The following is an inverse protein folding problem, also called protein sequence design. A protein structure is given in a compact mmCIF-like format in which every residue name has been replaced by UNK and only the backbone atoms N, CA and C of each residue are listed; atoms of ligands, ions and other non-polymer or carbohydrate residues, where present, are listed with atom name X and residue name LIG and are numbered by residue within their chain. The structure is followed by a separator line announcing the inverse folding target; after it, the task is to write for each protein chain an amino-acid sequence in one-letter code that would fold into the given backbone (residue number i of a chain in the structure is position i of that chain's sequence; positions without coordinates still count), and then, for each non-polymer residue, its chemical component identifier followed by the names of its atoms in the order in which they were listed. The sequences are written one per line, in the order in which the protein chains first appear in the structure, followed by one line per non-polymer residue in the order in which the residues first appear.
data_IF_338875165917
#
_entry.id   IF_338875165917
#
_cell.length_a   1.000
_cell.length_b   1.000
_cell.length_c   1.000
_cell.angle_alpha   90.00
_cell.angle_beta   90.00
_cell.angle_gamma   90.00
#
_symmetry.space_group_name_H-M   'P 1'
#
loop_
_entity.id
_entity.type
_entity.pdbx_description
1 polymer ?
#
# COMPACT_ATOMS: atom_id res chain seq x y z
N UNK A 1 12.34 -8.38 -16.93
CA UNK A 1 12.30 -6.49 -16.63
C UNK A 1 10.75 -6.88 -17.02
N UNK A 2 9.66 -6.90 -15.49
CA UNK A 2 8.43 -6.01 -15.81
C UNK A 2 8.79 -4.79 -16.51
N UNK A 3 7.74 -4.52 -17.48
CA UNK A 3 7.69 -3.74 -18.25
C UNK A 3 6.73 -2.37 -18.02
N UNK A 4 7.38 -1.78 -17.06
CA UNK A 4 6.71 -0.70 -16.40
C UNK A 4 5.67 0.03 -17.91
N UNK A 5 4.96 0.36 -17.13
CA UNK A 5 3.99 1.28 -18.13
C UNK A 5 2.88 2.33 -17.64
N UNK A 6 2.92 3.06 -17.50
CA UNK A 6 1.61 4.24 -16.71
C UNK A 6 0.12 3.61 -16.88
N UNK A 7 0.11 2.79 -17.99
CA UNK A 7 -1.57 1.71 -18.51
C UNK A 7 -1.56 0.58 -17.22
N UNK A 8 -0.24 0.15 -16.84
CA UNK A 8 -0.37 -0.97 -15.69
C UNK A 8 -0.58 -0.27 -14.54
N UNK A 9 -1.52 -1.28 -13.68
CA UNK A 9 -1.45 -0.87 -12.08
C UNK A 9 -1.11 -2.90 -11.41
N UNK A 10 -1.38 -2.20 -9.56
CA UNK A 10 -1.07 -3.33 -8.85
C UNK A 10 -2.92 -3.07 -8.51
N UNK A 11 -3.62 -4.46 -8.21
CA UNK A 11 -4.92 -4.42 -7.38
C UNK A 11 -4.45 -4.58 -6.04
N UNK A 12 -5.32 -3.41 -4.93
CA UNK A 12 -5.02 -3.30 -3.80
C UNK A 12 -4.58 -4.41 -3.12
N UNK A 13 -5.93 -5.16 -3.67
CA UNK A 13 -6.33 -6.36 -2.71
C UNK A 13 -5.56 -7.56 -3.11
N UNK A 14 -4.74 -7.32 -4.02
CA UNK A 14 -3.58 -8.36 -4.48
C UNK A 14 -2.37 -8.51 -3.65
N UNK A 15 -1.77 -7.18 -3.72
CA UNK A 15 -0.66 -6.80 -3.33
C UNK A 15 -0.44 -6.50 -1.69
N UNK A 16 -1.56 -6.02 -1.48
CA UNK A 16 -1.43 -5.62 0.19
C UNK A 16 -1.15 -7.22 1.15
N UNK A 17 -0.03 -6.75 1.97
CA UNK A 17 0.30 -7.82 2.63
C UNK A 17 0.07 -7.42 4.24
N UNK A 18 0.55 -6.14 4.68
CA UNK A 18 0.33 -5.27 5.83
C UNK A 18 -0.81 -5.93 6.77
N UNK A 19 -0.97 -6.39 8.10
CA UNK A 19 -2.43 -6.26 8.46
C UNK A 19 -3.10 -5.32 9.02
N UNK A 20 -2.16 -4.19 9.18
CA UNK A 20 -2.68 -2.92 9.51
C UNK A 20 -3.55 -1.96 8.24
N UNK A 21 -3.48 -2.93 7.32
CA UNK A 21 -3.88 -2.54 6.12
C UNK A 21 -4.90 -3.19 5.06
N UNK A 22 -6.35 -2.34 5.37
CA UNK A 22 -7.19 -3.36 4.66
C UNK A 22 -8.11 -3.09 4.13
N UNK A 23 -8.40 -3.46 2.81
CA UNK A 23 -8.87 -2.89 1.54
C UNK A 23 -10.50 -3.46 1.64
N UNK A 24 -11.64 -2.51 0.97
CA UNK A 24 -12.69 -3.06 0.41
C UNK A 24 -12.72 -3.21 -0.69
N UNK A 25 -13.79 -4.45 -1.13
CA UNK A 25 -13.57 -4.95 -2.47
C UNK A 25 -12.53 -5.01 -3.19
N UNK A 26 -12.46 -5.25 -4.49
CA UNK A 26 -11.54 -5.29 -5.28
C UNK A 26 -11.13 -4.80 -6.40
N UNK A 27 -11.73 -3.40 -6.89
CA UNK A 27 -11.32 -2.68 -7.69
C UNK A 27 -10.23 -1.23 -7.53
N UNK A 28 -10.24 -1.03 -6.72
CA UNK A 28 -9.14 -0.42 -5.92
C UNK A 28 -7.97 -0.97 -6.57
N UNK A 29 -7.23 0.19 -7.18
CA UNK A 29 -5.36 0.05 -7.97
C UNK A 29 -4.61 1.09 -7.29
N UNK A 30 -3.42 0.40 -7.78
CA UNK A 30 -2.27 1.72 -7.79
C UNK A 30 -1.36 1.64 -8.97
N UNK A 31 -1.08 2.88 -9.66
CA UNK A 31 -0.14 2.83 -11.01
C UNK A 31 1.30 3.00 -10.24
N UNK A 32 1.57 1.86 -10.32
CA UNK A 32 3.01 1.73 -10.38
C UNK A 32 4.33 1.25 -11.30
N UNK A 33 3.78 2.91 -12.25
CA UNK A 33 4.89 3.19 -13.07
C UNK A 33 6.08 3.58 -12.50
N UNK A 34 6.48 4.45 -12.15
CA UNK A 34 7.63 5.00 -11.40
C UNK A 34 8.36 4.58 -10.24
N UNK A 35 7.14 3.96 -9.13
CA UNK A 35 7.61 3.76 -8.09
C UNK A 35 8.00 1.77 -7.93
N UNK A 36 8.20 1.42 -6.54
CA UNK A 36 8.53 -0.21 -6.29
C UNK A 36 7.34 -0.67 -5.66
N UNK A 37 5.56 -0.06 -6.28
CA UNK A 37 4.56 -1.14 -5.70
C UNK A 37 3.89 -0.08 -4.40
N UNK A 38 2.63 -0.84 -3.99
CA UNK A 38 1.92 0.30 -3.23
C UNK A 38 2.27 0.17 -1.66
N UNK A 39 2.62 -0.70 -1.14
CA UNK A 39 3.64 -1.10 0.32
C UNK A 39 4.62 -0.17 0.58
N UNK A 40 5.38 -0.52 -0.90
CA UNK A 40 7.20 -0.48 -1.02
C UNK A 40 7.14 1.60 -0.58
N UNK A 41 6.18 2.10 -1.32
CA UNK A 41 6.52 3.80 -2.11
C UNK A 41 5.65 4.76 -1.50
N UNK A 42 4.11 3.70 -1.37
CA UNK A 42 3.22 4.69 -1.02
C UNK A 42 2.65 4.74 0.56
N UNK A 43 2.42 4.10 1.35
CA UNK A 43 2.30 3.72 2.45
C UNK A 43 3.70 3.92 3.65
N UNK A 44 4.03 4.72 4.04
CA UNK A 44 4.80 5.32 5.36
C UNK A 44 4.98 4.97 6.80
N UNK A 45 6.19 4.53 7.15
CA UNK A 45 5.77 4.86 8.81
C UNK A 45 4.87 3.60 9.51
N UNK A 46 3.75 2.31 8.86
CA UNK A 46 2.87 2.26 9.00
C UNK A 46 3.38 0.55 9.61
N UNK A 47 3.44 0.58 10.72
CA UNK A 47 4.21 -0.86 11.46
C UNK A 47 3.21 -2.15 10.72
N UNK A 48 4.11 -2.86 10.62
CA UNK A 48 3.63 -4.24 9.97
C UNK A 48 3.98 -4.79 8.56
N UNK A 49 4.98 -3.38 8.02
CA UNK A 49 5.29 -3.58 6.92
C UNK A 49 6.62 -4.92 6.62
N UNK A 50 7.22 -4.67 5.89
CA UNK A 50 8.77 -5.94 5.48
C UNK A 50 9.50 -5.23 6.87
N UNK A 51 9.59 -4.71 6.38
CA UNK A 51 10.81 -4.15 7.82
C UNK A 51 10.17 -4.29 9.46
N UNK A 52 9.40 -3.85 9.81
CA UNK A 52 8.75 -3.72 10.82
C UNK A 52 8.10 -4.73 11.48
N UNK A 53 7.48 -5.52 11.30
CA UNK A 53 6.39 -6.75 11.57
C UNK A 53 6.92 -7.70 12.41
N UNK A 54 7.77 -7.82 12.32
CA UNK A 54 8.95 -8.46 13.63
C UNK A 54 8.60 -7.68 14.98
N UNK A 55 8.97 -5.97 14.40
CA UNK A 55 8.91 -5.39 16.33
C UNK A 55 8.22 -5.07 16.72
N UNK A 56 8.91 -5.40 18.50
CA UNK A 56 7.37 -4.61 19.19
C UNK A 56 7.13 -3.51 19.29
N UNK A 57 5.41 -3.38 18.48
CA UNK A 57 4.83 -2.01 18.57
C UNK A 57 5.10 -1.31 19.97
N UNK A 58 5.28 0.39 19.76
CA UNK A 58 5.34 0.67 21.13
C UNK A 58 4.11 1.61 21.67
N UNK A 59 3.38 1.82 20.69
CA UNK A 59 2.07 2.50 21.21
C UNK A 59 0.86 1.60 19.82
N UNK A 60 -0.19 1.62 20.15
CA UNK A 60 -1.10 1.30 19.54
C UNK A 60 -0.95 1.81 18.31
N UNK A 61 -1.62 0.81 17.36
CA UNK A 61 -0.84 1.08 15.68
C UNK A 61 -2.43 1.96 15.26
N UNK A 62 -2.03 2.78 14.59
CA UNK A 62 -3.27 3.33 13.49
C UNK A 62 -3.72 2.38 12.19
N UNK A 63 -4.67 1.71 11.53
CA UNK A 63 -4.97 1.69 10.67
C UNK A 63 -5.35 1.97 9.25
N UNK A 64 -4.93 1.58 8.47
CA UNK A 64 -5.61 2.03 6.87
C UNK A 64 -6.55 1.59 6.76
N UNK A 65 -7.89 2.25 6.38
CA UNK A 65 -9.04 1.54 5.59
C UNK A 65 -8.88 2.30 4.37
N UNK A 66 -9.02 1.83 3.09
CA UNK A 66 -9.04 2.06 1.72
C UNK A 66 -10.14 1.58 1.13
N UNK A 67 -11.18 2.46 0.60
CA UNK A 67 -12.88 1.76 0.16
C UNK A 67 -12.16 0.83 -1.52
N UNK A 68 -13.59 0.57 -2.04
CA UNK A 68 -13.61 -0.01 -2.96
C UNK A 68 -13.29 1.45 -3.94
N UNK A 69 -13.22 0.88 -5.22
CA UNK A 69 -13.10 1.73 -6.48
C UNK A 69 -12.56 3.02 -6.38
N UNK A 70 -11.17 3.16 -5.37
CA UNK A 70 -10.04 4.17 -5.40
C UNK A 70 -9.01 3.62 -6.30
N UNK A 71 -8.66 5.22 -7.06
CA UNK A 71 -7.66 4.99 -7.68
C UNK A 71 -6.62 6.08 -7.23
N UNK A 72 -5.48 5.34 -6.99
CA UNK A 72 -3.89 5.80 -6.72
C UNK A 72 -2.78 6.02 -7.43
N UNK A 73 -2.59 7.12 -7.80
CA UNK A 73 -1.77 7.84 -8.82
C UNK A 73 -0.42 7.07 -7.77
N UNK A 74 0.80 7.14 -9.01
CA UNK A 74 2.05 7.40 -9.01
C UNK A 74 2.52 8.26 -7.64
N UNK A 75 3.39 8.28 -6.75
CA UNK A 75 3.90 9.11 -5.57
C UNK A 75 3.36 9.83 -4.94
N UNK A 76 1.76 9.32 -4.79
CA UNK A 76 0.75 9.37 -3.50
C UNK A 76 2.03 8.69 -2.22
N UNK A 77 1.59 9.65 -1.31
CA UNK A 77 2.21 9.46 0.31
C UNK A 77 1.20 9.52 0.91
N UNK A 78 1.13 8.61 1.68
CA UNK A 78 -0.15 8.26 2.92
C UNK A 78 0.92 7.74 3.98
N UNK A 79 1.32 9.04 4.88
CA UNK A 79 2.29 8.99 6.11
C UNK A 79 1.33 8.30 7.30
N UNK A 80 1.67 7.57 7.58
CA UNK A 80 1.22 6.84 9.13
C UNK A 80 1.52 6.96 9.93
N UNK A 81 1.68 7.16 11.40
CA UNK A 81 1.94 7.38 12.64
C UNK A 81 1.73 5.95 13.53
#
# INVERSE_FOLDING_TARGET
MHKKHWSKFQLLHEVVTNPNISIKGTHSYYSDCWDNGFEESVVRYLHGDEVSREWEPRWEIDKLHIGDYVCIGAEAVILMG
#
